data_IF_193421071946
#
_entry.id   IF_193421071946
#
_cell.length_a   1.000
_cell.length_b   1.000
_cell.length_c   1.000
_cell.angle_alpha   90.00
_cell.angle_beta   90.00
_cell.angle_gamma   90.00
#
_symmetry.space_group_name_H-M   'P 1'
#
loop_
_entity.id
_entity.type
_entity.pdbx_description
1 polymer ?
#
# COMPACT_ATOMS: atom_id res chain seq x y z
N UNK A 1 -16.98 -29.16 -6.89
CA UNK A 1 -15.52 -28.13 -6.54
C UNK A 1 -15.85 -26.86 -5.67
N UNK A 2 -15.11 -27.19 -4.31
CA UNK A 2 -15.86 -26.72 -2.77
C UNK A 2 -15.81 -25.22 -3.25
N UNK A 3 -16.61 -24.56 -2.72
CA UNK A 3 -17.02 -22.71 -3.09
C UNK A 3 -16.23 -22.07 -2.07
N UNK A 4 -15.48 -21.25 -2.26
CA UNK A 4 -14.01 -20.41 -1.23
C UNK A 4 -15.07 -19.31 -0.92
N UNK A 5 -15.50 -19.25 0.09
CA UNK A 5 -16.04 -17.85 0.96
C UNK A 5 -14.99 -16.62 1.81
N UNK A 6 -13.82 -17.17 1.67
CA UNK A 6 -12.60 -16.11 2.07
C UNK A 6 -12.65 -14.92 1.45
N UNK A 7 -13.40 -14.15 0.52
CA UNK A 7 -13.45 -12.59 0.40
C UNK A 7 -14.24 -12.02 1.63
N UNK A 8 -15.13 -12.84 2.21
CA UNK A 8 -15.91 -12.72 3.72
C UNK A 8 -14.85 -12.16 4.80
N UNK A 9 -14.08 -12.64 4.79
CA UNK A 9 -13.04 -13.13 6.24
C UNK A 9 -12.17 -11.71 6.94
N UNK A 10 -11.96 -10.83 5.73
CA UNK A 10 -11.30 -9.79 6.09
C UNK A 10 -12.69 -8.23 6.11
N UNK A 11 -13.65 -8.87 6.34
CA UNK A 11 -14.64 -7.42 6.50
C UNK A 11 -14.69 -6.69 7.16
N UNK A 12 -14.46 -5.65 7.47
CA UNK A 12 -14.32 -4.48 8.38
C UNK A 12 -15.00 -3.71 8.33
N UNK A 13 -16.23 -3.64 9.26
CA UNK A 13 -17.21 -2.74 9.87
C UNK A 13 -17.22 -2.24 10.69
N UNK A 14 -18.11 -0.98 10.56
CA UNK A 14 -17.42 0.20 11.97
C UNK A 14 -18.76 0.71 13.01
N UNK A 15 -19.78 0.18 12.20
CA UNK A 15 -21.33 -0.18 12.91
C UNK A 15 -21.59 -1.46 13.23
N UNK A 16 -20.62 -2.17 14.01
CA UNK A 16 -20.54 -3.87 14.16
C UNK A 16 -21.34 -3.68 15.45
N UNK A 17 -23.04 -3.88 15.43
CA UNK A 17 -23.94 -3.89 16.54
C UNK A 17 -23.19 -5.10 17.54
N UNK A 18 -22.68 -6.07 16.89
CA UNK A 18 -22.39 -7.06 17.81
C UNK A 18 -21.10 -6.90 18.36
N UNK A 19 -20.65 -6.06 18.35
CA UNK A 19 -19.36 -5.88 18.83
C UNK A 19 -19.58 -5.42 20.55
N UNK A 20 -19.25 -6.68 20.85
CA UNK A 20 -19.22 -6.61 23.17
C UNK A 20 -18.76 -5.35 23.44
N UNK A 21 -19.63 -4.39 23.71
CA UNK A 21 -18.77 -3.26 24.32
C UNK A 21 -18.40 -3.28 25.89
N UNK A 22 -17.33 -2.70 26.44
CA UNK A 22 -16.98 -3.01 27.86
C UNK A 22 -17.91 -1.93 28.63
N UNK A 23 -18.24 -2.63 29.54
CA UNK A 23 -19.35 -1.79 30.13
C UNK A 23 -19.12 -0.23 30.73
N UNK A 24 -17.84 0.42 30.61
CA UNK A 24 -17.15 1.63 30.88
C UNK A 24 -16.55 2.25 29.21
N UNK A 25 -17.43 1.74 28.51
CA UNK A 25 -16.84 2.18 27.17
C UNK A 25 -18.02 2.88 25.99
N UNK A 26 -17.99 4.31 26.07
CA UNK A 26 -19.28 4.56 25.16
C UNK A 26 -18.82 4.37 24.28
N UNK A 27 -19.98 3.32 23.19
CA UNK A 27 -20.34 2.95 22.18
C UNK A 27 -19.99 3.56 20.87
N UNK A 28 -21.04 4.94 21.22
CA UNK A 28 -21.15 6.07 20.38
C UNK A 28 -19.37 7.12 19.84
N UNK A 29 -18.94 7.16 20.93
CA UNK A 29 -17.56 7.68 21.05
C UNK A 29 -16.17 6.90 20.36
N UNK A 30 -16.51 5.64 21.10
CA UNK A 30 -15.79 4.30 20.06
C UNK A 30 -15.60 4.35 18.44
N UNK A 31 -17.08 4.60 18.19
CA UNK A 31 -17.40 4.22 16.80
C UNK A 31 -16.86 4.78 15.90
N UNK A 32 -17.32 6.54 16.20
CA UNK A 32 -16.50 7.50 16.07
C UNK A 32 -15.14 7.40 15.45
N UNK A 33 -14.51 6.92 16.60
CA UNK A 33 -12.93 7.35 16.35
C UNK A 33 -12.92 5.96 15.52
N UNK A 34 -13.16 4.63 15.65
CA UNK A 34 -12.90 3.78 14.37
C UNK A 34 -12.86 4.17 13.36
N UNK A 35 -14.10 4.51 12.94
CA UNK A 35 -14.45 5.21 11.55
C UNK A 35 -13.40 5.86 11.09
N UNK A 36 -13.08 7.32 12.07
CA UNK A 36 -11.80 8.27 11.85
C UNK A 36 -10.67 7.01 11.74
N UNK A 37 -10.39 6.42 12.18
CA UNK A 37 -9.00 5.33 11.86
C UNK A 37 -8.69 5.13 10.55
N UNK A 38 -10.14 4.12 10.60
CA UNK A 38 -10.05 3.32 9.36
C UNK A 38 -10.16 4.42 7.93
N UNK A 39 -11.06 5.79 8.19
CA UNK A 39 -11.09 6.41 7.19
C UNK A 39 -9.44 7.31 6.70
N UNK A 40 -8.69 7.36 7.94
CA UNK A 40 -7.18 7.94 7.73
C UNK A 40 -6.50 7.00 7.47
N UNK A 41 -5.91 5.65 8.06
CA UNK A 41 -5.22 4.62 7.25
C UNK A 41 -5.81 4.17 5.54
N UNK A 42 -6.77 4.28 5.84
CA UNK A 42 -7.18 4.45 3.67
C UNK A 42 -6.85 5.78 2.91
N UNK A 43 -7.15 6.56 3.68
CA UNK A 43 -6.13 7.42 2.99
C UNK A 43 -4.34 7.54 2.74
N UNK A 44 -4.36 6.87 3.57
CA UNK A 44 -3.03 6.91 4.00
C UNK A 44 -2.08 5.92 3.10
N UNK A 45 -2.66 4.69 2.89
CA UNK A 45 -2.63 3.78 1.76
C UNK A 45 -2.90 4.73 0.56
N UNK A 46 -3.82 5.23 0.00
CA UNK A 46 -4.67 5.76 -1.00
C UNK A 46 -3.17 6.79 -1.38
N UNK A 47 -2.63 7.51 -0.71
CA UNK A 47 -1.42 8.99 -0.81
C UNK A 47 -0.14 7.62 -0.81
N UNK A 48 -0.05 6.73 -0.51
CA UNK A 48 1.41 5.66 -0.74
C UNK A 48 1.20 5.16 -2.27
N UNK A 49 0.32 4.69 -2.49
CA UNK A 49 -0.32 3.93 -3.75
C UNK A 49 0.02 5.02 -5.15
N UNK A 50 -0.55 6.34 -4.83
CA UNK A 50 -0.40 7.39 -5.62
C UNK A 50 0.92 7.99 -5.72
N UNK A 51 1.92 7.99 -4.48
CA UNK A 51 3.48 8.41 -4.46
C UNK A 51 4.12 7.23 -5.24
N UNK A 52 3.76 5.83 -5.19
CA UNK A 52 4.53 4.74 -6.02
C UNK A 52 4.15 4.76 -7.21
N UNK A 53 2.92 4.82 -7.79
CA UNK A 53 2.34 4.75 -8.99
C UNK A 53 3.80 5.64 -10.14
N UNK A 54 4.32 7.15 -9.90
CA UNK A 54 4.51 7.48 -10.61
C UNK A 54 6.63 7.21 -10.58
N UNK A 55 6.34 6.73 -9.54
CA UNK A 55 7.57 6.32 -9.14
C UNK A 55 7.82 4.48 -9.95
N UNK A 56 7.44 4.44 -9.97
CA UNK A 56 7.15 2.67 -11.13
C UNK A 56 7.11 3.27 -11.85
N UNK A 57 6.54 3.89 -12.75
CA UNK A 57 6.77 4.49 -14.35
C UNK A 57 8.12 5.68 -14.21
N UNK A 58 8.98 5.67 -13.55
CA UNK A 58 9.70 6.50 -13.54
C UNK A 58 11.37 5.57 -13.74
N UNK A 59 10.86 4.20 -12.66
CA UNK A 59 11.85 2.76 -12.78
C UNK A 59 11.58 2.10 -14.20
N UNK A 60 10.63 1.88 -14.61
CA UNK A 60 10.41 1.33 -15.72
C UNK A 60 10.88 1.79 -17.50
N UNK A 61 11.40 3.24 -17.64
CA UNK A 61 12.29 4.10 -18.06
C UNK A 61 14.09 3.56 -17.72
N UNK A 62 13.96 4.15 -15.96
CA UNK A 62 15.36 4.24 -15.65
C UNK A 62 16.22 2.46 -15.92
N UNK A 63 15.44 1.95 -15.37
CA UNK A 63 16.16 0.31 -15.19
C UNK A 63 16.59 -0.36 -16.67
N UNK A 64 16.10 -0.16 -17.84
CA UNK A 64 16.33 -0.61 -19.02
C UNK A 64 18.06 -0.25 -19.64
N UNK A 65 17.52 1.45 -19.33
CA UNK A 65 18.64 2.45 -19.55
C UNK A 65 19.87 2.05 -18.72
N UNK A 66 19.92 1.95 -17.28
CA UNK A 66 21.30 1.46 -16.20
C UNK A 66 21.34 -0.18 -17.10
N UNK A 67 20.87 -1.13 -17.60
CA UNK A 67 21.02 -1.78 -18.12
C UNK A 67 22.10 -2.20 -19.05
N UNK A 68 21.85 -1.14 -19.80
CA UNK A 68 22.68 -0.46 -21.02
C UNK A 68 23.68 -0.06 -20.47
N UNK A 69 24.08 0.40 -19.71
CA UNK A 69 24.98 1.65 -19.22
C UNK A 69 26.24 0.24 -18.75
N UNK A 70 25.58 -0.39 -18.23
CA UNK A 70 26.28 -1.16 -17.28
C UNK A 70 26.73 -2.64 -18.30
N UNK A 71 26.32 -2.77 -18.95
CA UNK A 71 26.89 -3.63 -20.12
C UNK A 71 27.59 -2.93 -20.81
N UNK A 72 27.59 -1.96 -21.31
CA UNK A 72 28.83 -0.88 -22.32
C UNK A 72 29.88 -0.72 -21.33
N UNK A 73 29.83 -0.88 -20.20
CA UNK A 73 30.91 -0.44 -18.76
C UNK A 73 31.56 -1.97 -18.81
N UNK A 74 30.97 -3.00 -18.60
CA UNK A 74 30.93 -3.93 -18.85
C UNK A 74 32.50 -4.42 -19.85
N UNK A 75 31.56 -4.52 -21.35
CA UNK A 75 32.34 -4.42 -22.14
C UNK A 75 33.53 -3.14 -22.49
N UNK A 76 33.58 -2.17 -22.48
CA UNK A 76 34.49 -1.38 -22.95
C UNK A 76 35.01 -0.95 -21.70
N UNK A 77 35.01 -1.44 -20.71
CA UNK A 77 35.72 -0.84 -19.13
C UNK A 77 35.52 0.61 -18.71
N UNK A 78 35.73 0.93 -17.60
CA UNK A 78 35.47 2.60 -17.06
C UNK A 78 35.80 3.43 -18.52
N UNK A 79 34.78 4.31 -18.91
CA UNK A 79 35.45 5.55 -19.62
C UNK A 79 36.47 6.29 -18.64
N UNK A 80 37.48 6.17 -18.96
CA UNK A 80 38.62 6.95 -18.14
C UNK A 80 39.16 8.34 -19.01
N UNK A 81 38.89 8.63 -20.02
CA UNK A 81 38.41 9.77 -20.36
C UNK A 81 37.84 11.43 -19.85
N UNK A 82 38.19 11.17 -18.30
CA UNK A 82 38.11 12.87 -18.45
C UNK A 82 38.93 13.70 -17.20
#
# INVERSE_FOLDING_TARGET
MPLNYSKRDKLELSDDSDIEGHPNVDKRGYRRWKERAIHEQREERKLKIAQYKPDIACNDVRMPRLQEITKDVEENGPDTLR
#
